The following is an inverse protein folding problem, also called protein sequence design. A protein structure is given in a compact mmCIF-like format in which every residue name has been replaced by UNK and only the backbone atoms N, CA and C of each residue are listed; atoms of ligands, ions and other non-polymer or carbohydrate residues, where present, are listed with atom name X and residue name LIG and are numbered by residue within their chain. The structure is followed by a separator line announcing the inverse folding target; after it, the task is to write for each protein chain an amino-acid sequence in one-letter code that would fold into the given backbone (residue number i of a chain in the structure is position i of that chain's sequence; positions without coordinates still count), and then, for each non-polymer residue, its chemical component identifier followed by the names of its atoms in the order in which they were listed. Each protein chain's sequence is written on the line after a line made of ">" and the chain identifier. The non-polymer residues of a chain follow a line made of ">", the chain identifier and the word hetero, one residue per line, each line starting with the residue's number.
data_IF_311760956070
#
_entry.id   IF_311760956070
#
_cell.length_a   1.000
_cell.length_b   1.000
_cell.length_c   1.000
_cell.angle_alpha   90.00
_cell.angle_beta   90.00
_cell.angle_gamma   90.00
#
_symmetry.space_group_name_H-M   'P 1'
#
loop_
_entity.id
_entity.type
_entity.pdbx_description
1 polymer ?
#
# COMPACT_ATOMS: atom_id res chain seq x y z
N UNK A 1 7.96 -23.49 -15.89
CA UNK A 1 7.99 -22.35 -14.69
C UNK A 1 8.17 -23.20 -13.03
N UNK A 2 8.79 -23.66 -12.39
CA UNK A 2 9.08 -24.14 -11.35
C UNK A 2 8.37 -23.08 -10.29
N UNK A 3 7.14 -23.78 -9.60
CA UNK A 3 6.63 -23.33 -8.86
C UNK A 3 6.83 -22.82 -7.57
N UNK A 4 7.23 -21.44 -6.90
CA UNK A 4 8.14 -20.66 -5.72
C UNK A 4 7.59 -21.87 -4.63
N UNK A 5 8.30 -22.27 -4.33
CA UNK A 5 8.56 -22.75 -2.97
C UNK A 5 7.50 -21.84 -1.33
N UNK A 6 6.71 -22.38 -1.06
CA UNK A 6 5.76 -21.65 0.05
C UNK A 6 6.44 -20.56 0.60
N UNK A 7 7.89 -21.18 1.76
CA UNK A 7 8.75 -20.14 2.22
C UNK A 7 8.92 -18.98 1.06
N UNK A 8 9.20 -18.92 0.10
CA UNK A 8 9.56 -17.79 -0.80
C UNK A 8 8.79 -16.94 -0.68
N UNK A 9 6.92 -17.52 -1.14
CA UNK A 9 6.02 -16.62 -1.12
C UNK A 9 5.24 -15.84 0.44
N UNK A 10 5.49 -17.18 1.34
CA UNK A 10 5.46 -15.86 2.50
C UNK A 10 6.51 -14.75 2.91
N UNK A 11 7.56 -14.54 2.30
CA UNK A 11 8.63 -14.21 2.76
C UNK A 11 8.53 -13.04 1.79
N UNK A 12 7.98 -13.00 0.96
CA UNK A 12 7.47 -12.30 -0.33
C UNK A 12 6.32 -11.00 0.74
N UNK A 13 5.64 -11.89 0.62
CA UNK A 13 4.28 -11.25 1.48
C UNK A 13 4.45 -10.58 2.68
N UNK A 14 5.67 -11.14 4.08
CA UNK A 14 5.97 -10.20 4.73
C UNK A 14 6.54 -9.08 4.18
N UNK A 15 7.50 -9.20 3.57
CA UNK A 15 7.95 -7.84 3.29
C UNK A 15 6.88 -6.91 2.46
N UNK A 16 6.50 -7.43 1.79
CA UNK A 16 5.13 -6.53 0.67
C UNK A 16 4.72 -5.86 1.97
N UNK A 17 4.03 -6.86 3.10
CA UNK A 17 3.19 -5.76 3.92
C UNK A 17 4.31 -4.90 5.12
N UNK A 18 5.30 -5.56 5.07
CA UNK A 18 5.82 -4.32 5.76
C UNK A 18 6.77 -2.94 4.87
N UNK A 19 6.76 -3.29 4.02
CA UNK A 19 6.77 -2.01 2.38
C UNK A 19 5.38 -1.21 2.89
N UNK A 20 4.48 -1.90 2.94
CA UNK A 20 3.18 -1.47 2.83
C UNK A 20 2.90 -0.32 4.35
N UNK A 21 3.20 -0.83 5.36
CA UNK A 21 3.49 -0.12 6.66
C UNK A 21 4.62 0.85 6.68
N UNK A 22 5.97 0.50 6.06
CA UNK A 22 6.73 1.41 5.83
C UNK A 22 6.54 3.14 4.96
N UNK A 23 5.72 2.76 4.32
CA UNK A 23 5.15 4.01 3.47
C UNK A 23 4.34 4.65 3.57
N UNK A 24 3.18 4.19 4.10
CA UNK A 24 1.96 4.68 5.10
C UNK A 24 1.99 5.20 6.29
N UNK A 25 2.92 4.50 7.02
CA UNK A 25 3.26 5.00 8.59
C UNK A 25 4.12 5.63 9.57
N UNK A 26 5.57 4.88 8.71
CA UNK A 26 6.77 5.54 8.71
C UNK A 26 7.49 6.70 8.02
N UNK A 27 7.27 6.58 6.76
CA UNK A 27 7.44 7.40 6.03
C UNK A 27 6.06 8.80 6.39
N UNK A 28 4.91 8.41 6.67
CA UNK A 28 4.27 9.66 7.05
C UNK A 28 3.92 10.01 8.50
N UNK A 29 4.68 9.58 9.01
CA UNK A 29 5.17 9.91 10.42
C UNK A 29 4.22 9.61 11.49
N UNK A 30 3.08 8.99 10.94
CA UNK A 30 1.33 9.01 11.78
C UNK A 30 2.21 7.25 12.89
N UNK A 31 2.82 6.38 12.62
CA UNK A 31 3.61 5.56 13.64
C UNK A 31 4.99 5.69 13.28
N UNK A 32 6.59 6.40 13.59
CA UNK A 32 7.33 6.34 13.10
C UNK A 32 8.36 5.17 13.88
N UNK A 33 7.93 3.85 14.61
CA UNK A 33 8.47 3.12 15.13
C UNK A 33 7.75 2.11 15.41
N UNK A 34 6.94 1.65 13.92
CA UNK A 34 5.70 0.57 14.28
C UNK A 34 6.26 -0.95 14.86
N UNK A 35 7.20 -0.96 14.08
CA UNK A 35 8.26 -2.71 14.32
C UNK A 35 8.63 -2.77 15.92
N UNK A 36 8.86 -1.61 16.21
CA UNK A 36 9.29 -1.50 18.35
C UNK A 36 8.29 -1.25 19.10
N UNK A 37 7.15 -1.65 18.71
CA UNK A 37 6.01 -1.62 19.64
C UNK A 37 4.47 -2.57 19.52
N UNK A 38 4.23 -2.72 20.72
CA UNK A 38 3.03 -4.02 20.43
C UNK A 38 1.92 -3.74 19.15
N UNK A 39 1.18 -1.89 19.24
CA UNK A 39 0.31 -1.80 18.84
C UNK A 39 1.03 -2.19 17.29
N UNK A 40 2.19 -1.35 16.78
CA UNK A 40 2.71 -1.87 15.21
C UNK A 40 2.84 -3.39 14.74
N UNK A 41 3.37 -4.25 16.21
CA UNK A 41 3.87 -5.53 15.99
C UNK A 41 2.10 -6.36 15.58
N UNK A 42 1.16 -6.21 16.30
CA UNK A 42 -0.04 -7.06 16.67
C UNK A 42 -1.39 -6.26 15.68
N UNK A 43 -1.42 -5.26 15.51
CA UNK A 43 -2.21 -4.43 14.90
C UNK A 43 -1.99 -4.13 13.83
N UNK A 44 -1.18 -3.32 13.52
CA UNK A 44 -0.54 -2.15 12.08
C UNK A 44 -0.08 -3.06 11.32
N UNK A 45 1.16 -3.74 11.63
CA UNK A 45 1.95 -4.86 10.33
C UNK A 45 0.78 -6.32 10.24
N UNK A 46 0.32 -6.65 10.87
CA UNK A 46 -1.09 -8.08 10.22
C UNK A 46 -2.18 -6.88 9.48
N UNK A 47 -2.64 -5.65 9.74
CA UNK A 47 -3.98 -5.05 9.28
C UNK A 47 -3.10 -5.11 7.82
N UNK A 48 -1.99 -4.36 7.77
CA UNK A 48 -1.80 -3.23 6.42
C UNK A 48 -1.13 -4.71 5.81
N UNK A 49 -0.18 -5.71 6.13
CA UNK A 49 0.36 -6.63 5.33
C UNK A 49 -0.82 -7.87 4.59
N UNK A 50 -2.12 -8.06 5.55
CA UNK A 50 -3.21 -8.54 5.19
C UNK A 50 -3.69 -8.21 4.11
N UNK A 51 -4.34 -6.69 4.34
CA UNK A 51 -4.95 -5.71 3.11
C UNK A 51 -4.45 -5.90 1.90
N UNK A 52 -2.83 -5.37 1.95
CA UNK A 52 -2.25 -5.78 0.71
C UNK A 52 -2.36 -6.52 0.01
N UNK A 53 -1.40 -8.00 0.65
CA UNK A 53 -1.79 -9.32 -0.13
C UNK A 53 -2.89 -9.34 -0.88
N UNK A 54 -3.88 -9.56 0.16
CA UNK A 54 -5.37 -9.79 -0.63
C UNK A 54 -5.93 -9.02 -1.34
N UNK A 55 -5.92 -7.77 -1.49
CA UNK A 55 -6.32 -6.65 -2.63
C UNK A 55 -5.12 -7.41 -4.05
N UNK A 56 -3.87 -7.21 -3.50
CA UNK A 56 -2.53 -7.64 -4.72
C UNK A 56 -3.50 -9.02 -5.25
N UNK A 57 -3.52 -9.78 -4.76
CA UNK A 57 -4.36 -11.16 -5.12
C UNK A 57 -5.70 -11.15 -5.65
N UNK A 58 -6.40 -10.18 -5.45
CA UNK A 58 -7.69 -10.01 -5.54
C UNK A 58 -7.82 -9.39 -7.28
N UNK A 59 -6.71 -8.10 -7.66
CA UNK A 59 -7.03 -6.66 -8.24
C UNK A 59 -5.50 -7.38 -9.93
N UNK A 60 -4.27 -7.55 -9.00
CA UNK A 60 -3.13 -7.93 -10.04
C UNK A 60 -3.31 -9.39 -10.38
N UNK A 61 -3.62 -10.51 -9.71
CA UNK A 61 -3.56 -11.96 -10.25
C UNK A 61 -4.62 -12.27 -11.59
N UNK A 62 -5.68 -11.85 -11.42
CA UNK A 62 -6.50 -12.14 -12.22
C UNK A 62 -6.50 -11.56 -13.77
N UNK A 63 -5.58 -10.61 -13.89
CA UNK A 63 -5.51 -9.59 -15.21
C UNK A 63 -4.16 -9.20 -15.48
N UNK A 64 -3.95 -9.86 -17.19
CA UNK A 64 -3.05 -9.64 -17.59
C UNK A 64 -2.21 -8.41 -17.87
N UNK A 65 -2.86 -7.71 -17.55
CA UNK A 65 -2.07 -5.93 -17.43
C UNK A 65 -3.43 -5.69 -16.27
N UNK A 66 -3.37 -4.99 -15.60
CA UNK A 66 -3.69 -3.86 -14.32
C UNK A 66 -3.74 -2.80 -14.54
N UNK A 67 -4.94 -1.93 -14.63
CA UNK A 67 -5.35 -0.45 -14.80
C UNK A 67 -4.88 0.12 -13.07
N UNK A 68 -4.01 1.10 -13.75
CA UNK A 68 -4.11 1.95 -12.59
C UNK A 68 -5.43 2.25 -12.31
N UNK A 69 -6.12 2.64 -12.11
CA UNK A 69 -7.52 2.85 -12.04
C UNK A 69 -7.93 1.67 -11.04
N UNK A 70 -7.63 0.20 -11.65
CA UNK A 70 -7.73 -0.55 -10.30
C UNK A 70 -7.25 -0.88 -9.04
N UNK A 71 -6.05 -0.69 -9.56
CA UNK A 71 -4.96 -0.21 -8.21
C UNK A 71 -5.44 0.50 -7.28
N UNK A 72 -6.11 1.57 -8.33
CA UNK A 72 -6.01 2.96 -7.18
C UNK A 72 -7.34 2.97 -6.22
N UNK A 73 -8.75 2.10 -7.08
CA UNK A 73 -9.71 1.44 -6.01
C UNK A 73 -9.18 0.95 -5.10
N UNK A 74 -9.00 -0.71 -5.40
CA UNK A 74 -8.43 -1.55 -4.83
C UNK A 74 -7.73 -0.96 -3.06
N UNK A 75 -6.99 0.25 -3.62
CA UNK A 75 -6.54 1.25 -2.14
C UNK A 75 -7.22 2.28 -1.51
N UNK A 76 -8.03 2.58 -2.08
CA UNK A 76 -9.10 3.55 -1.41
C UNK A 76 -10.55 2.45 -1.10
N UNK A 77 -10.61 1.30 -1.29
CA UNK A 77 -11.24 0.30 -0.36
C UNK A 77 -10.68 0.18 0.44
N UNK A 78 -8.92 -0.15 0.63
CA UNK A 78 -8.20 -0.30 1.89
C UNK A 78 -8.82 1.19 2.65
N UNK A 79 -8.22 2.15 2.02
CA UNK A 79 -7.72 3.40 2.99
C UNK A 79 -9.39 3.57 3.80
N UNK A 80 -10.29 3.40 2.98
CA UNK A 80 -12.00 3.52 3.85
C UNK A 80 -12.27 2.59 4.80
N UNK A 81 -11.24 1.21 5.02
CA UNK A 81 -11.79 0.74 5.40
C UNK A 81 -10.93 0.39 6.76
N UNK A 82 -9.59 0.62 6.60
CA UNK A 82 -8.98 1.08 7.68
C UNK A 82 -9.17 2.02 8.36
N UNK A 83 -9.27 3.32 7.62
CA UNK A 83 -9.99 4.75 8.07
C UNK A 83 -11.22 4.49 9.29
N UNK A 84 -11.73 3.47 8.88
CA UNK A 84 -13.39 3.26 9.84
C UNK A 84 -12.82 2.44 10.66
N UNK A 85 -11.85 1.23 10.81
CA UNK A 85 -11.41 0.82 12.11
C UNK A 85 -11.15 1.34 12.94
N UNK A 86 -10.26 2.35 12.44
CA UNK A 86 -9.19 3.14 13.04
C UNK A 86 -9.61 4.85 13.90
N UNK A 87 -11.28 4.43 13.40
CA UNK A 87 -11.80 5.88 13.53
C UNK A 87 -11.37 7.26 13.20
N UNK A 88 -10.45 7.11 12.35
CA UNK A 88 -9.74 8.68 12.07
C UNK A 88 -10.87 9.38 11.49
N UNK A 89 -11.68 8.60 10.27
CA UNK A 89 -13.12 9.79 9.24
C UNK A 89 -13.85 10.48 10.35
N UNK A 90 -14.03 10.07 11.94
CA UNK A 90 -14.77 11.02 12.42
C UNK A 90 -14.23 11.07 14.50
N UNK A 91 -12.62 10.80 14.44
CA UNK A 91 -11.66 10.96 15.21
C UNK A 91 -10.48 11.07 15.26
N UNK A 92 -10.39 12.19 14.09
CA UNK A 92 -8.99 11.91 13.44
C UNK A 92 -8.18 12.63 14.93
N UNK A 93 -6.88 12.13 14.61
CA UNK A 93 -6.16 12.57 15.35
C UNK A 93 -4.87 13.36 15.08
N UNK A 94 -5.24 13.50 13.61
CA UNK A 94 -3.59 14.71 12.98
C UNK A 94 -5.28 15.58 12.17
N UNK A 95 -4.22 16.60 11.72
CA UNK A 95 -4.40 17.61 11.38
C UNK A 95 -5.60 19.29 12.28
N UNK A 96 -6.06 19.94 11.70
CA UNK A 96 -7.34 20.53 12.26
C UNK A 96 -8.42 20.25 11.57
N UNK A 97 -9.23 19.71 12.92
CA UNK A 97 -10.77 19.48 12.50
C UNK A 97 -11.41 19.77 11.58
N UNK A 98 -11.89 19.89 10.70
CA UNK A 98 -12.24 20.81 9.50
C UNK A 98 -13.73 20.69 9.36
N UNK A 99 -14.52 20.78 8.19
CA UNK A 99 -15.72 20.16 7.97
C UNK A 99 -16.14 19.20 7.90
N UNK A 100 -17.28 18.68 8.87
CA UNK A 100 -17.69 17.33 8.73
C UNK A 100 -19.19 17.04 8.45
N UNK A 101 -19.45 16.25 7.93
CA UNK A 101 -21.04 16.14 7.45
C UNK A 101 -21.45 14.30 8.61
N UNK A 102 -22.68 14.70 8.85
CA UNK A 102 -22.73 13.56 9.53
C UNK A 102 -21.51 13.01 10.19
N UNK A 103 -21.30 13.34 10.90
CA UNK A 103 -20.23 13.26 11.87
C UNK A 103 -18.54 13.00 11.20
N UNK A 104 -18.86 12.59 9.87
CA UNK A 104 -17.43 12.12 9.23
C UNK A 104 -16.89 13.91 8.61
N UNK A 105 -15.04 13.38 8.90
CA UNK A 105 -14.00 14.56 8.93
C UNK A 105 -13.93 14.82 7.46
N UNK A 106 -14.42 15.46 6.92
CA UNK A 106 -14.33 15.19 4.93
C UNK A 106 -12.53 15.53 4.14
N UNK A 107 -12.18 16.28 4.60
CA UNK A 107 -10.84 16.40 4.50
C UNK A 107 -9.91 15.63 4.58
N UNK A 108 -9.89 14.86 5.89
CA UNK A 108 -9.15 13.78 6.30
C UNK A 108 -9.45 12.78 5.72
N UNK A 109 -10.76 12.23 5.59
CA UNK A 109 -11.28 11.06 5.20
C UNK A 109 -11.13 11.03 3.66
N UNK A 110 -11.17 12.23 2.96
CA UNK A 110 -10.49 12.47 1.60
C UNK A 110 -9.14 12.54 0.98
N UNK A 111 -8.46 13.10 2.22
CA UNK A 111 -6.99 12.82 2.20
C UNK A 111 -6.47 11.03 2.49
N UNK A 112 -6.73 10.51 3.18
CA UNK A 112 -6.64 8.91 3.55
C UNK A 112 -7.60 7.71 2.52
N UNK A 113 -8.39 8.25 1.98
CA UNK A 113 -8.95 7.36 0.90
C UNK A 113 -8.70 7.46 -0.32
N UNK A 114 -8.50 9.34 -0.96
CA UNK A 114 -8.24 9.53 -2.48
C UNK A 114 -6.64 8.91 -2.40
N UNK A 115 -5.99 10.39 -1.55
CA UNK A 115 -4.54 9.90 -1.54
C UNK A 115 -3.41 9.03 -0.83
N UNK A 116 -4.16 8.31 0.71
CA UNK A 116 -2.73 8.45 1.05
C UNK A 116 -2.50 6.66 0.99
N UNK A 117 -3.80 6.10 1.38
CA UNK A 117 -3.70 4.63 1.13
C UNK A 117 -3.58 4.12 -0.46
N UNK A 118 -4.60 4.97 -1.32
CA UNK A 118 -3.95 4.66 -2.63
C UNK A 118 -2.74 4.31 -3.03
N UNK A 119 -2.39 5.28 -2.60
CA UNK A 119 -0.68 5.57 -3.59
C UNK A 119 0.49 4.90 -1.88
N UNK A 120 0.32 5.46 -0.82
CA UNK A 120 1.61 4.75 -0.05
C UNK A 120 1.05 3.47 0.45
N UNK A 121 0.12 3.20 0.90
CA UNK A 121 -0.37 1.97 1.44
C UNK A 121 -0.14 1.06 0.76
N UNK A 122 -0.68 1.11 -1.04
CA UNK A 122 -0.81 0.15 -1.79
C UNK A 122 0.06 -0.08 -3.06
N UNK A 123 -0.01 1.44 -3.82
CA UNK A 123 0.65 1.40 -5.32
C UNK A 123 1.86 1.47 -5.00
N UNK A 124 2.53 1.98 -4.33
CA UNK A 124 4.15 2.45 -3.98
C UNK A 124 4.73 1.39 -3.54
N UNK A 125 3.96 0.49 -2.02
CA UNK A 125 4.62 -0.31 -1.92
C UNK A 125 4.27 -1.94 -2.99
N UNK A 126 3.90 -1.96 -3.86
CA UNK A 126 3.31 -3.12 -4.89
C UNK A 126 4.61 -2.77 -6.07
N UNK A 127 4.64 -1.60 -6.04
CA UNK A 127 5.70 -1.42 -7.27
C UNK A 127 7.16 -0.95 -6.59
N UNK A 128 7.55 -1.06 -5.16
CA UNK A 128 8.85 -1.14 -4.69
C UNK A 128 8.92 -2.37 -4.57
N UNK A 129 7.67 -3.68 -3.90
CA UNK A 129 8.30 -5.03 -3.78
C UNK A 129 8.44 -5.80 -5.45
N UNK A 130 7.41 -5.60 -6.61
CA UNK A 130 8.15 -5.54 -7.76
C UNK A 130 9.28 -5.34 -8.34
N UNK A 131 9.74 -3.49 -8.30
CA UNK A 131 11.29 -3.40 -8.90
C UNK A 131 12.58 -4.70 -7.41
N UNK A 132 12.04 -4.72 -6.72
CA UNK A 132 13.51 -5.25 -5.67
C UNK A 132 12.96 -6.17 -5.69
N UNK A 133 11.84 -7.34 -5.55
CA UNK A 133 12.04 -8.64 -5.31
C UNK A 133 11.20 -9.61 -6.01
N UNK A 134 11.13 -8.91 -7.55
CA UNK A 134 10.35 -9.45 -8.63
C UNK A 134 10.51 -9.30 -9.77
N UNK A 135 10.43 -10.55 -11.25
CA UNK A 135 10.75 -10.56 -12.67
C UNK A 135 9.31 -9.57 -12.94
N UNK A 136 8.45 -9.47 -12.28
CA UNK A 136 7.40 -9.12 -12.76
C UNK A 136 7.29 -7.45 -13.26
N UNK A 137 6.32 -6.89 -14.00
CA UNK A 137 6.06 -5.73 -14.33
C UNK A 137 4.66 -5.17 -14.80
N UNK A 138 3.58 -5.93 -13.80
CA UNK A 138 2.30 -5.74 -13.75
C UNK A 138 1.88 -4.40 -13.53
N UNK A 139 2.36 -4.23 -11.94
CA UNK A 139 2.26 -2.74 -11.25
C UNK A 139 3.11 -1.29 -11.89
N UNK A 140 4.23 -2.06 -12.79
CA UNK A 140 5.32 -1.07 -13.65
C UNK A 140 4.05 -0.04 -14.68
N UNK A 141 3.64 -1.45 -15.19
CA UNK A 141 2.89 -1.50 -16.66
C UNK A 141 1.55 -0.90 -16.29
N UNK A 142 0.68 -0.04 -15.01
CA UNK A 142 -0.07 0.11 -14.81
C UNK A 142 -0.02 1.83 -14.96
N UNK A 143 1.52 2.46 -14.69
CA UNK A 143 1.86 3.51 -14.06
C UNK A 143 1.53 4.31 -15.71
N UNK A 144 1.53 5.61 -15.44
CA UNK A 144 1.51 6.93 -16.50
C UNK A 144 2.88 7.09 -17.28
N UNK A 145 2.95 6.76 -18.80
CA UNK A 145 4.53 6.94 -19.25
C UNK A 145 5.19 7.37 -18.50
N UNK A 146 5.39 9.06 -18.15
CA UNK A 146 6.09 9.87 -17.53
C UNK A 146 6.74 9.15 -16.16
N UNK A 147 5.81 8.96 -15.27
CA UNK A 147 5.90 8.27 -14.56
C UNK A 147 6.90 6.78 -14.41
N UNK A 148 6.61 5.84 -15.38
CA UNK A 148 7.43 4.96 -15.51
C UNK A 148 8.65 5.21 -15.75
N UNK A 149 8.57 6.08 -16.86
CA UNK A 149 10.14 6.44 -17.09
C UNK A 149 11.20 7.54 -16.13
N UNK A 150 10.55 7.99 -15.03
CA UNK A 150 10.66 7.95 -14.02
C UNK A 150 11.98 7.54 -13.00
N UNK A 151 11.43 6.46 -13.14
CA UNK A 151 11.95 5.19 -12.27
C UNK A 151 13.58 4.25 -13.01
N UNK A 152 13.65 3.97 -11.67
CA UNK A 152 15.08 3.32 -12.24
C UNK A 152 15.07 2.33 -13.28
N UNK A 153 15.59 2.01 -14.05
CA UNK A 153 15.52 0.67 -15.49
C UNK A 153 16.14 -0.45 -14.72
N UNK A 154 15.67 -1.29 -14.72
CA UNK A 154 16.06 -2.82 -14.08
C UNK A 154 17.64 -3.31 -14.35
N UNK A 155 18.18 -2.69 -15.29
CA UNK A 155 19.85 -3.17 -15.80
C UNK A 155 20.33 -2.37 -14.56
N UNK A 156 19.93 -1.22 -13.80
CA UNK A 156 20.83 -0.69 -12.73
C UNK A 156 20.68 -1.76 -11.40
N UNK A 157 19.66 -2.27 -11.29
CA UNK A 157 19.25 -2.69 -9.70
C UNK A 157 19.70 -4.47 -9.99
N UNK A 158 20.15 -5.02 -11.19
CA UNK A 158 21.04 -6.22 -11.43
C UNK A 158 22.14 -5.79 -11.39
N UNK A 159 22.86 -4.83 -11.71
CA UNK A 159 24.22 -4.17 -12.06
C UNK A 159 24.92 -3.87 -10.72
N UNK A 160 23.76 -3.52 -9.79
CA UNK A 160 24.80 -3.21 -7.99
C UNK A 160 24.34 -4.41 -7.01
#
# INVERSE_FOLDING_TARGET
>A
MTAARLRTKLFFWLILGTLSVFFAEVAGGSAPFPFYDAWGLYAVLPLYSLHIVFLAFAVVRPVRRVPLTALFCAGAVFGLYEAYITKVIWDPTWGEKGLAVGGVYLAQTAMLVLYWHPFMAFVVPLLAGELLLTSSTETLGALPGFAARALPTRAIAVAA
#
